data_IF_979723505186
#
_entry.id   IF_979723505186
#
_cell.length_a   1.000
_cell.length_b   1.000
_cell.length_c   1.000
_cell.angle_alpha   90.00
_cell.angle_beta   90.00
_cell.angle_gamma   90.00
#
_symmetry.space_group_name_H-M   'P 1'
#
loop_
_entity.id
_entity.type
_entity.pdbx_description
1 polymer ?
#
# COMPACT_ATOMS: atom_id res chain seq x y z
N UNK A 1 23.28 -5.59 24.10
CA UNK A 1 23.65 -4.76 22.54
C UNK A 1 23.58 -5.82 21.70
N UNK A 2 22.97 -4.84 21.20
CA UNK A 2 22.78 -5.11 19.78
C UNK A 2 22.14 -3.81 19.16
N UNK A 3 23.35 -4.01 17.89
CA UNK A 3 23.62 -2.70 17.13
C UNK A 3 22.77 -3.38 15.75
N UNK A 4 22.48 -2.39 15.13
CA UNK A 4 21.66 -3.07 13.45
C UNK A 4 21.67 -1.85 12.73
N UNK A 5 22.45 -1.69 11.91
CA UNK A 5 22.66 -0.85 10.68
C UNK A 5 22.09 0.65 10.19
N UNK A 6 23.05 1.09 10.08
CA UNK A 6 23.15 2.34 9.18
C UNK A 6 22.81 2.61 8.12
N UNK A 7 22.05 3.69 7.08
CA UNK A 7 22.22 4.31 5.81
C UNK A 7 21.24 4.01 5.13
N UNK A 8 20.28 4.92 4.44
CA UNK A 8 19.82 5.09 2.78
C UNK A 8 18.79 5.97 3.21
N UNK A 9 18.69 6.81 2.62
CA UNK A 9 17.62 7.94 2.54
C UNK A 9 17.10 8.10 1.25
N UNK A 10 16.03 6.93 0.99
CA UNK A 10 15.37 7.65 -0.45
C UNK A 10 14.06 7.60 -0.28
N UNK A 11 13.09 8.32 -0.05
CA UNK A 11 11.42 8.51 0.30
C UNK A 11 11.05 8.39 1.35
N UNK A 12 10.67 9.44 1.84
CA UNK A 12 10.51 9.22 3.16
C UNK A 12 8.76 8.85 3.69
N UNK A 13 8.59 7.86 2.99
CA UNK A 13 7.22 7.52 3.64
C UNK A 13 7.82 6.11 3.92
N UNK A 14 6.90 6.19 5.38
CA UNK A 14 6.44 4.95 6.01
C UNK A 14 5.87 3.66 5.24
N UNK A 15 6.51 2.01 5.91
CA UNK A 15 6.48 1.53 5.32
C UNK A 15 4.39 0.92 5.43
N UNK A 16 3.74 0.78 5.20
CA UNK A 16 2.54 0.39 5.56
C UNK A 16 1.99 -1.18 5.17
N UNK A 17 1.51 -2.07 5.97
CA UNK A 17 1.20 -3.15 5.68
C UNK A 17 0.01 -3.60 4.86
N UNK A 18 -0.48 -3.85 4.15
CA UNK A 18 -1.80 -4.39 3.31
C UNK A 18 -2.25 -5.65 2.95
N UNK A 19 -3.45 -6.28 2.82
CA UNK A 19 -3.62 -7.39 2.59
C UNK A 19 -4.17 -7.93 1.60
N UNK A 20 -3.13 -8.80 0.64
CA UNK A 20 -3.33 -8.72 -0.86
C UNK A 20 -5.12 -10.02 -1.10
N UNK A 21 -5.64 -9.74 -2.35
CA UNK A 21 -6.82 -10.80 -1.90
C UNK A 21 -6.52 -12.51 -1.96
N UNK A 22 -5.26 -12.25 -2.00
CA UNK A 22 -5.17 -14.39 -1.49
C UNK A 22 -5.24 -13.98 -0.37
N UNK A 23 -4.98 -12.93 1.04
CA UNK A 23 -4.52 -13.20 2.15
C UNK A 23 -3.50 -13.06 2.44
N UNK A 24 -2.53 -13.10 1.64
CA UNK A 24 -0.83 -12.87 1.90
C UNK A 24 -0.67 -11.01 2.44
N UNK A 25 0.21 -11.08 3.34
CA UNK A 25 0.54 -9.17 3.81
C UNK A 25 1.44 -8.64 2.54
N UNK A 26 0.82 -7.71 2.11
CA UNK A 26 1.83 -7.05 1.78
C UNK A 26 2.50 -4.99 1.93
N UNK A 27 3.66 -5.12 1.97
CA UNK A 27 4.18 -3.91 2.49
C UNK A 27 4.09 -3.07 1.21
N UNK A 28 3.40 -1.56 1.05
CA UNK A 28 3.49 -0.93 0.67
C UNK A 28 4.57 0.57 0.99
N UNK A 29 5.17 1.21 0.37
CA UNK A 29 5.81 2.41 0.71
C UNK A 29 4.52 3.36 0.57
N UNK A 30 4.34 3.94 1.32
CA UNK A 30 3.29 5.06 1.82
C UNK A 30 3.61 6.20 0.80
N UNK A 31 4.95 6.48 0.42
CA UNK A 31 5.32 7.43 -0.43
C UNK A 31 5.61 7.37 -1.19
N UNK A 32 5.98 6.49 -1.97
CA UNK A 32 5.44 5.78 -3.40
C UNK A 32 3.78 5.37 -4.12
N UNK A 33 2.93 5.69 -3.05
CA UNK A 33 1.52 6.00 -3.66
C UNK A 33 1.63 6.83 -4.16
N UNK A 34 0.92 6.71 -5.33
CA UNK A 34 0.10 8.05 -6.42
C UNK A 34 -1.36 8.04 -6.33
N UNK A 35 -1.69 6.67 -6.09
CA UNK A 35 -3.50 6.99 -6.45
C UNK A 35 -3.81 5.75 -5.60
N UNK A 36 -4.50 5.75 -5.00
CA UNK A 36 -5.98 5.21 -4.30
C UNK A 36 -7.41 5.12 -4.74
N UNK A 37 -7.93 4.03 -5.52
CA UNK A 37 -9.02 4.10 -6.40
C UNK A 37 -10.04 2.53 -5.79
N UNK A 38 -11.04 2.52 -5.32
CA UNK A 38 -12.20 1.21 -5.97
C UNK A 38 -11.83 0.62 -7.23
N UNK A 39 -11.62 -0.72 -6.77
CA UNK A 39 -11.74 -1.80 -7.68
C UNK A 39 -13.07 -1.54 -8.59
N UNK A 40 -12.88 -1.98 -9.86
CA UNK A 40 -14.18 -2.02 -10.68
C UNK A 40 -14.28 -3.53 -10.52
N UNK A 41 -15.58 -3.74 -11.02
CA UNK A 41 -15.91 -4.95 -11.09
C UNK A 41 -15.61 -5.70 -12.56
N UNK A 42 -15.04 -6.96 -12.34
CA UNK A 42 -14.17 -7.46 -13.05
C UNK A 42 -12.62 -7.44 -13.54
N UNK A 43 -12.14 -6.29 -12.59
CA UNK A 43 -10.96 -5.48 -12.91
C UNK A 43 -9.70 -6.28 -12.38
N UNK A 44 -10.15 -7.10 -11.19
CA UNK A 44 -9.13 -7.74 -10.53
C UNK A 44 -9.99 -8.76 -9.79
N UNK A 45 -9.65 -9.92 -9.19
CA UNK A 45 -10.22 -10.91 -8.56
C UNK A 45 -11.40 -10.44 -7.43
N UNK A 46 -12.70 -11.09 -7.58
CA UNK A 46 -13.55 -10.84 -6.71
C UNK A 46 -13.29 -10.31 -5.29
N UNK A 47 -12.33 -10.82 -4.23
CA UNK A 47 -11.67 -10.36 -3.15
C UNK A 47 -10.99 -8.75 -2.99
N UNK A 48 -10.65 -8.23 -4.42
CA UNK A 48 -10.02 -7.12 -4.40
C UNK A 48 -11.03 -6.08 -3.91
N UNK A 49 -10.89 -5.26 -2.83
CA UNK A 49 -12.08 -3.88 -3.15
C UNK A 49 -11.26 -2.34 -3.79
N UNK A 50 -10.18 -2.12 -3.71
CA UNK A 50 -9.35 -1.32 -3.46
C UNK A 50 -8.17 -1.72 -4.35
N UNK A 51 -7.54 -0.60 -5.48
CA UNK A 51 -6.45 -0.55 -6.15
C UNK A 51 -5.73 0.77 -5.77
N UNK A 52 -3.97 0.14 -5.30
CA UNK A 52 -3.26 1.34 -5.12
C UNK A 52 -2.40 1.13 -6.28
N UNK A 53 -1.94 2.37 -6.86
CA UNK A 53 -1.19 2.68 -7.84
C UNK A 53 0.21 3.27 -7.20
N UNK A 54 1.25 2.35 -7.07
CA UNK A 54 2.77 2.80 -7.00
C UNK A 54 3.48 3.06 -8.01
N UNK A 55 3.60 4.08 -8.19
CA UNK A 55 4.41 4.91 -9.72
C UNK A 55 3.45 3.76 -10.90
N UNK A 56 4.20 3.20 -11.55
CA UNK A 56 4.00 2.70 -12.40
C UNK A 56 3.13 1.23 -12.55
N UNK A 57 3.31 0.67 -11.50
CA UNK A 57 3.09 -0.67 -10.89
C UNK A 57 0.95 -0.09 -9.87
N UNK A 58 0.31 -1.79 -10.00
CA UNK A 58 -0.89 -1.37 -9.64
C UNK A 58 -0.90 -2.56 -8.86
N UNK A 59 -1.19 -2.52 -7.37
CA UNK A 59 -1.69 -3.13 -6.22
C UNK A 59 -3.13 -3.53 -5.69
N UNK A 60 -3.97 -4.73 -6.17
CA UNK A 60 -5.32 -4.45 -5.74
C UNK A 60 -5.08 -5.12 -4.23
N UNK A 61 -5.73 -4.93 -3.22
CA UNK A 61 -6.15 -4.99 -1.65
C UNK A 61 -7.44 -5.32 -1.59
N UNK A 62 -7.86 -5.73 0.01
CA UNK A 62 -8.74 -6.77 0.29
C UNK A 62 -9.33 -5.06 1.24
N UNK A 63 -8.70 -4.60 1.22
CA UNK A 63 -9.34 -2.90 2.57
C UNK A 63 -10.32 -2.09 1.65
N UNK A 64 -10.67 -1.70 1.84
CA UNK A 64 -12.01 -0.80 1.31
C UNK A 64 -11.51 0.83 1.22
N UNK A 65 -11.38 1.43 0.46
CA UNK A 65 -10.96 2.52 0.01
C UNK A 65 -10.22 3.59 0.69
N UNK A 66 -11.44 3.58 1.74
CA UNK A 66 -11.36 4.87 2.75
C UNK A 66 -9.54 3.82 4.20
N UNK A 67 -10.01 2.41 4.17
CA UNK A 67 -9.52 1.83 5.30
C UNK A 67 -8.14 2.46 4.41
N UNK A 68 -7.81 1.90 3.33
CA UNK A 68 -6.34 1.67 2.12
C UNK A 68 -5.92 3.50 2.74
N UNK A 69 -6.90 4.65 2.60
CA UNK A 69 -6.35 5.70 2.43
C UNK A 69 -5.91 6.28 3.91
N UNK A 70 -6.61 5.56 5.13
CA UNK A 70 -6.47 5.87 6.35
C UNK A 70 -4.80 5.36 6.99
N UNK A 71 -4.79 4.43 6.33
CA UNK A 71 -3.13 3.43 6.60
C UNK A 71 -2.30 3.64 5.96
N UNK A 72 -2.73 4.33 4.18
CA UNK A 72 -1.34 5.22 3.72
C UNK A 72 -0.71 6.76 4.42
N UNK A 73 -2.20 7.18 4.75
CA UNK A 73 -1.91 8.71 5.07
C UNK A 73 -1.02 8.52 6.76
N UNK A 74 -1.26 7.13 6.98
CA UNK A 74 -0.65 7.01 8.49
C UNK A 74 1.16 6.61 8.30
N UNK A 75 1.31 6.45 7.06
CA UNK A 75 2.61 5.89 6.69
C UNK A 75 3.38 6.73 6.10
N UNK A 76 2.66 7.81 5.53
CA UNK A 76 3.48 9.13 5.19
C UNK A 76 2.33 10.12 4.86
N UNK A 77 3.00 11.46 4.81
CA UNK A 77 2.28 12.97 4.30
C UNK A 77 1.81 12.76 3.10
N UNK A 78 0.71 12.36 2.74
CA UNK A 78 -0.07 12.67 1.52
C UNK A 78 -1.06 13.81 1.48
#
# INVERSE_FOLDING_TARGET
MTRVLNGGSVGGGGKVRLTRPDGSPVMIDSGAVVSIRAALPGEYAPSVRTVIGIGRLRQGVREDPRTASAIIGRGGRI
#
